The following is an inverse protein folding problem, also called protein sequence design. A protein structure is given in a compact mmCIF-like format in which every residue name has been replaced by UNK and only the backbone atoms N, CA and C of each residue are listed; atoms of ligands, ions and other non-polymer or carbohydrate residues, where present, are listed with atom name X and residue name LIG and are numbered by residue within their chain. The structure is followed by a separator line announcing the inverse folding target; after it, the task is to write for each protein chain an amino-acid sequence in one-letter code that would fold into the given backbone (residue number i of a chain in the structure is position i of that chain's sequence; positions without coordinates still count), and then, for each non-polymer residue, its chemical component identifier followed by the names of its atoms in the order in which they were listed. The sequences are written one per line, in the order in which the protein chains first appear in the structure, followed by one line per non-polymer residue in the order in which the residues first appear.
data_IF_410852905056
#
_entry.id   IF_410852905056
#
_cell.length_a   1.000
_cell.length_b   1.000
_cell.length_c   1.000
_cell.angle_alpha   90.00
_cell.angle_beta   90.00
_cell.angle_gamma   90.00
#
_symmetry.space_group_name_H-M   'P 1'
#
loop_
_entity.id
_entity.type
_entity.pdbx_description
1 polymer ?
#
# COMPACT_ATOMS: atom_id res chain seq x y z
N UNK A 1 -3.63 -20.20 -11.97
CA UNK A 1 -2.91 -19.32 -13.05
C UNK A 1 -0.96 -19.05 -12.73
N UNK A 2 -0.32 -19.48 -13.51
CA UNK A 2 1.19 -18.76 -13.27
C UNK A 2 1.27 -17.55 -14.18
N UNK A 3 2.22 -16.80 -12.84
CA UNK A 3 2.49 -15.20 -13.60
C UNK A 3 4.09 -15.82 -13.85
N UNK A 4 4.58 -14.88 -14.86
CA UNK A 4 5.89 -14.90 -15.33
C UNK A 4 6.28 -13.41 -15.66
N UNK A 5 5.39 -12.32 -15.81
CA UNK A 5 5.61 -11.06 -15.92
C UNK A 5 4.52 -10.36 -15.31
N UNK A 6 5.00 -9.13 -14.59
CA UNK A 6 3.87 -8.11 -13.90
C UNK A 6 4.18 -6.96 -14.43
N UNK A 7 3.34 -5.90 -14.40
CA UNK A 7 3.21 -4.58 -14.23
C UNK A 7 2.85 -4.13 -13.28
N UNK A 8 3.64 -2.52 -13.07
CA UNK A 8 3.22 -1.68 -11.52
C UNK A 8 2.53 -0.55 -12.99
N UNK A 9 1.66 0.33 -12.56
CA UNK A 9 1.00 1.19 -12.87
C UNK A 9 0.90 2.41 -12.30
N UNK A 10 1.80 3.74 -11.93
CA UNK A 10 2.00 4.35 -11.31
C UNK A 10 3.43 4.34 -10.43
N UNK A 11 4.25 4.42 -11.13
CA UNK A 11 5.59 4.82 -10.43
C UNK A 11 6.26 5.85 -9.31
N UNK A 12 5.25 6.39 -8.29
CA UNK A 12 5.68 6.99 -6.84
C UNK A 12 5.47 6.27 -5.97
N UNK A 13 5.98 6.94 -4.50
CA UNK A 13 6.60 5.81 -3.57
C UNK A 13 5.40 4.51 -3.52
N UNK A 14 4.62 4.24 -4.05
CA UNK A 14 4.04 2.88 -3.24
C UNK A 14 4.59 2.19 -4.52
N UNK A 15 4.65 2.43 -5.75
CA UNK A 15 4.70 1.98 -6.95
C UNK A 15 6.12 1.11 -6.85
N UNK A 16 7.10 1.75 -6.78
CA UNK A 16 8.55 1.70 -6.63
C UNK A 16 8.47 0.71 -5.98
N UNK A 17 8.79 0.74 -4.62
CA UNK A 17 8.53 -0.34 -3.74
C UNK A 17 8.10 -1.06 -4.22
N UNK A 18 6.73 -1.32 -4.59
CA UNK A 18 5.47 -3.05 -5.46
C UNK A 18 6.82 -2.81 -6.32
N UNK A 19 7.43 -2.57 -7.27
CA UNK A 19 8.03 -3.31 -8.10
C UNK A 19 9.44 -3.56 -7.84
N UNK A 20 9.81 -3.14 -6.45
CA UNK A 20 10.69 -3.92 -6.14
C UNK A 20 10.55 -5.74 -5.52
N UNK A 21 9.72 -5.14 -4.80
CA UNK A 21 8.94 -6.50 -3.99
C UNK A 21 8.76 -7.71 -5.19
N UNK A 22 8.14 -7.41 -5.95
CA UNK A 22 7.76 -8.30 -7.23
C UNK A 22 9.44 -8.77 -7.78
N UNK A 23 10.48 -7.75 -7.96
CA UNK A 23 11.55 -8.18 -8.75
C UNK A 23 12.42 -9.42 -7.77
N UNK A 24 12.71 -8.41 -6.59
CA UNK A 24 13.15 -9.12 -5.37
C UNK A 24 12.19 -10.72 -5.24
N UNK A 25 11.49 -11.25 -5.59
CA UNK A 25 11.00 -12.71 -5.62
C UNK A 25 11.31 -13.31 -6.97
N UNK A 26 12.46 -12.51 -7.99
CA UNK A 26 12.53 -13.07 -8.78
C UNK A 26 11.98 -13.10 -10.49
N UNK A 27 10.62 -12.50 -10.58
CA UNK A 27 9.72 -11.37 -11.35
C UNK A 27 9.73 -10.51 -12.24
N UNK A 28 10.00 -10.52 -13.49
CA UNK A 28 10.27 -9.40 -14.33
C UNK A 28 9.14 -8.75 -14.42
N UNK A 29 8.88 -7.35 -14.10
CA UNK A 29 8.01 -6.13 -14.09
C UNK A 29 8.69 -4.78 -14.52
N UNK A 30 7.66 -4.83 -14.94
CA UNK A 30 7.44 -3.19 -16.20
C UNK A 30 6.58 -2.19 -15.28
N UNK A 31 7.31 -1.01 -14.81
CA UNK A 31 6.86 -0.26 -14.15
C UNK A 31 6.82 1.18 -15.03
N UNK A 32 5.42 1.51 -15.24
CA UNK A 32 4.57 2.29 -16.17
C UNK A 32 4.20 4.01 -15.12
N UNK A 33 4.34 5.01 -15.94
CA UNK A 33 4.23 6.50 -15.32
C UNK A 33 3.84 6.82 -16.88
N UNK A 34 3.26 8.28 -16.08
CA UNK A 34 2.67 8.94 -17.49
C UNK A 34 3.83 9.97 -17.95
N UNK A 35 4.81 9.72 -17.23
CA UNK A 35 6.30 10.60 -17.45
C UNK A 35 7.31 10.41 -17.03
N UNK A 36 8.38 10.34 -18.00
CA UNK A 36 9.93 9.74 -17.96
C UNK A 36 10.39 10.21 -15.77
N UNK A 37 10.37 11.20 -15.91
CA UNK A 37 10.88 11.96 -14.29
C UNK A 37 10.25 11.09 -13.34
N UNK A 38 8.85 10.51 -12.93
CA UNK A 38 8.01 9.59 -12.23
C UNK A 38 8.55 8.35 -12.39
N UNK A 39 9.03 7.86 -13.48
CA UNK A 39 9.79 6.71 -13.85
C UNK A 39 10.97 6.18 -13.35
N UNK A 40 11.98 6.92 -12.92
CA UNK A 40 12.88 7.33 -13.03
C UNK A 40 13.39 7.23 -11.51
N UNK A 41 12.06 8.00 -10.67
CA UNK A 41 12.48 8.10 -9.34
C UNK A 41 11.74 6.60 -8.60
N UNK A 42 10.93 6.33 -9.58
CA UNK A 42 10.29 4.79 -8.94
C UNK A 42 10.89 3.50 -9.24
N UNK A 43 12.41 3.79 -10.10
CA UNK A 43 13.46 2.97 -10.49
C UNK A 43 14.43 3.11 -9.29
N UNK A 44 14.87 4.38 -9.26
CA UNK A 44 15.48 4.72 -8.01
C UNK A 44 15.39 4.61 -6.85
N UNK A 45 13.98 4.62 -6.43
CA UNK A 45 13.14 3.63 -5.42
C UNK A 45 13.57 2.01 -4.96
N UNK A 46 13.15 1.42 -6.24
CA UNK A 46 13.59 0.40 -6.02
C UNK A 46 14.98 0.05 -5.83
N UNK A 47 15.84 0.90 -6.61
CA UNK A 47 17.51 0.74 -6.21
C UNK A 47 17.69 0.95 -4.83
N UNK A 48 16.99 1.94 -4.28
CA UNK A 48 17.47 2.35 -3.18
C UNK A 48 16.77 1.52 -1.85
N UNK A 49 15.92 0.82 -2.02
CA UNK A 49 15.48 -0.68 -1.26
C UNK A 49 16.14 -1.45 -0.94
N UNK A 50 16.47 -1.96 -2.63
CA UNK A 50 17.21 -2.99 -2.66
C UNK A 50 18.36 -3.39 -1.90
N UNK A 51 19.30 -1.66 -2.48
CA UNK A 51 20.94 -1.62 -1.63
C UNK A 51 20.44 -1.59 0.25
N UNK A 52 19.74 -1.35 0.45
CA UNK A 52 19.03 -0.96 1.99
C UNK A 52 19.09 -2.24 2.59
N UNK A 53 17.98 -3.48 2.01
CA UNK A 53 17.73 -4.85 2.50
C UNK A 53 19.47 -5.50 2.20
N UNK A 54 19.99 -5.70 1.34
CA UNK A 54 20.99 -6.48 1.42
C UNK A 54 22.44 -5.81 1.91
N UNK A 55 22.38 -4.25 2.07
CA UNK A 55 23.68 -3.75 3.48
C UNK A 55 23.04 -4.37 4.49
N UNK A 56 21.99 -4.90 5.30
CA UNK A 56 21.53 -5.62 6.64
C UNK A 56 21.81 -6.62 6.47
N UNK A 57 22.27 -7.23 5.63
CA UNK A 57 22.36 -8.73 5.05
C UNK A 57 24.21 -8.73 5.82
N UNK A 58 24.69 -7.86 4.82
CA UNK A 58 26.33 -7.76 4.98
C UNK A 58 26.40 -7.28 6.28
N UNK A 59 25.83 -5.86 7.15
CA UNK A 59 26.21 -5.81 8.45
C UNK A 59 26.15 -6.94 9.34
N UNK A 60 25.17 -8.13 9.02
CA UNK A 60 24.99 -9.14 9.86
C UNK A 60 26.12 -10.18 9.22
N UNK A 61 26.50 -10.04 8.38
CA UNK A 61 27.68 -11.27 7.77
C UNK A 61 27.14 -12.14 7.47
N UNK A 62 26.31 -11.79 6.41
CA UNK A 62 25.55 -13.01 5.65
C UNK A 62 25.48 -12.89 4.60
N UNK A 63 26.30 -12.05 4.24
CA UNK A 63 26.71 -11.40 2.56
C UNK A 63 28.03 -11.12 2.68
N UNK A 64 29.13 -11.47 1.46
CA UNK A 64 30.03 -10.16 0.92
C UNK A 64 29.27 -8.81 0.13
N UNK A 65 30.07 -7.58 0.35
CA UNK A 65 29.49 -6.81 -0.16
C UNK A 65 29.29 -7.05 -1.92
N UNK A 66 30.53 -7.64 -2.25
CA UNK A 66 30.76 -8.27 -3.96
C UNK A 66 29.28 -9.22 -4.10
N UNK A 67 28.61 -9.53 -3.20
CA UNK A 67 27.56 -10.51 -3.01
C UNK A 67 26.13 -9.34 -3.56
N UNK A 68 26.41 -8.71 -2.51
CA UNK A 68 25.29 -7.96 -2.34
C UNK A 68 25.26 -6.90 -3.31
N UNK A 69 26.33 -6.31 -4.14
CA UNK A 69 25.95 -6.00 -5.33
C UNK A 69 25.47 -6.65 -6.80
N UNK A 70 26.12 -7.65 -6.86
CA UNK A 70 25.59 -8.77 -7.35
C UNK A 70 23.92 -8.57 -7.74
N UNK A 71 23.58 -9.01 -6.45
CA UNK A 71 22.33 -9.15 -6.15
C UNK A 71 21.46 -7.89 -6.34
N UNK A 72 21.77 -6.86 -6.00
CA UNK A 72 20.98 -5.81 -6.47
C UNK A 72 21.23 -5.14 -7.78
N UNK A 73 21.92 -5.72 -8.61
CA UNK A 73 22.25 -5.45 -10.40
C UNK A 73 21.16 -6.45 -10.88
N UNK A 74 21.23 -7.88 -10.13
CA UNK A 74 20.14 -8.40 -10.78
C UNK A 74 18.76 -8.39 -10.31
N UNK A 75 18.35 -7.90 -9.42
CA UNK A 75 17.21 -7.58 -9.11
C UNK A 75 16.50 -6.29 -9.45
N UNK A 76 17.91 -5.46 -9.89
CA UNK A 76 17.23 -3.97 -10.40
C UNK A 76 17.33 -4.35 -11.70
N UNK A 77 18.13 -5.33 -12.55
CA UNK A 77 17.74 -5.92 -13.81
C UNK A 77 16.65 -6.66 -14.41
N UNK A 78 15.61 -6.54 -13.50
CA UNK A 78 14.07 -7.80 -13.44
C UNK A 78 13.13 -6.40 -13.83
N UNK A 79 13.63 -5.10 -13.55
CA UNK A 79 13.05 -3.62 -13.68
C UNK A 79 12.89 -2.72 -14.33
N UNK A 80 11.64 -3.38 -15.61
CA UNK A 80 11.79 -2.45 -16.92
C UNK A 80 10.84 -0.83 -16.59
N UNK A 81 11.26 0.35 -17.02
CA UNK A 81 10.63 1.70 -16.46
C UNK A 81 10.19 1.92 -18.58
N UNK A 82 8.64 2.49 -18.28
CA UNK A 82 8.08 2.84 -19.25
C UNK A 82 7.09 4.15 -19.55
N UNK A 83 6.66 4.67 -20.10
CA UNK A 83 5.89 5.92 -20.23
C UNK A 83 5.03 5.21 -21.15
N UNK A 84 4.91 4.43 -22.04
CA UNK A 84 4.33 3.72 -23.42
C UNK A 84 3.72 2.32 -22.51
N UNK A 85 2.33 1.79 -22.95
CA UNK A 85 1.41 0.80 -22.58
C UNK A 85 2.06 -0.35 -23.24
N UNK A 86 3.17 -0.12 -24.64
CA UNK A 86 3.51 -1.35 -25.51
C UNK A 86 3.81 -2.76 -24.74
N UNK A 87 4.52 -1.82 -23.44
CA UNK A 87 5.50 -3.09 -22.73
C UNK A 87 4.40 -4.22 -22.09
N UNK A 88 3.34 -3.78 -21.91
CA UNK A 88 2.16 -4.24 -21.36
C UNK A 88 1.58 -5.45 -21.88
N UNK A 89 1.52 -5.70 -23.34
CA UNK A 89 0.96 -6.54 -23.87
C UNK A 89 1.18 -8.13 -23.65
N UNK A 90 2.59 -8.33 -22.81
CA UNK A 90 2.74 -10.00 -22.56
C UNK A 90 2.52 -10.30 -20.87
N UNK A 91 1.82 -9.39 -20.33
CA UNK A 91 1.91 -9.36 -18.39
C UNK A 91 0.80 -10.29 -18.01
N UNK A 92 0.84 -11.12 -17.35
CA UNK A 92 -0.05 -11.49 -16.14
C UNK A 92 -0.83 -10.99 -14.92
N UNK A 93 -0.26 -10.16 -14.76
CA UNK A 93 -0.48 -9.24 -13.20
C UNK A 93 -0.17 -8.06 -13.36
N UNK A 94 -1.37 -6.67 -13.43
CA UNK A 94 -1.11 -5.75 -13.35
C UNK A 94 -1.44 -4.99 -11.52
N UNK A 95 -0.62 -4.51 -11.43
CA UNK A 95 -0.81 -3.73 -9.74
C UNK A 95 -0.76 -2.40 -10.43
N UNK A 96 -1.94 -1.76 -10.21
CA UNK A 96 -2.40 -0.24 -10.48
C UNK A 96 -2.08 0.20 -8.90
N UNK A 97 -1.19 1.79 -9.14
CA UNK A 97 -1.00 2.31 -7.95
C UNK A 97 -0.49 4.01 -8.55
N UNK A 98 -1.68 4.22 -9.01
CA UNK A 98 -1.90 6.04 -9.31
C UNK A 98 -2.71 6.69 -8.10
N UNK A 99 -2.52 7.83 -8.06
CA UNK A 99 -3.28 8.34 -7.29
C UNK A 99 -5.02 8.41 -7.12
N UNK A 100 -4.96 8.36 -5.64
CA UNK A 100 -6.57 7.74 -4.82
C UNK A 100 -7.65 8.70 -5.26
N UNK A 101 -7.81 8.34 -6.62
CA UNK A 101 -9.40 8.93 -6.97
C UNK A 101 -9.73 8.03 -8.29
N UNK A 102 -11.49 8.08 -7.66
CA UNK A 102 -11.56 6.77 -8.52
C UNK A 102 -11.93 7.07 -10.06
N UNK A 103 -12.54 8.46 -10.66
CA UNK A 103 -12.46 8.86 -11.83
C UNK A 103 -11.17 8.36 -12.70
N UNK A 104 -10.01 9.03 -12.20
CA UNK A 104 -8.47 8.27 -12.96
C UNK A 104 -8.30 6.90 -12.83
N UNK A 105 -8.77 6.09 -11.46
CA UNK A 105 -8.41 4.58 -11.56
C UNK A 105 -9.48 3.73 -12.88
N UNK A 106 -10.58 4.37 -13.11
CA UNK A 106 -11.64 3.79 -13.84
C UNK A 106 -10.87 3.84 -15.19
N UNK A 107 -10.01 5.43 -15.38
CA UNK A 107 -9.81 5.62 -16.92
C UNK A 107 -8.46 4.20 -16.94
N UNK A 108 -7.26 4.31 -15.97
CA UNK A 108 -6.31 3.35 -15.88
C UNK A 108 -6.98 1.88 -16.64
N UNK A 109 -7.54 1.49 -15.58
CA UNK A 109 -8.26 0.38 -15.84
C UNK A 109 -8.98 -0.17 -17.06
N UNK A 110 -10.03 1.10 -17.85
CA UNK A 110 -10.37 1.06 -19.45
C UNK A 110 -9.08 0.77 -19.93
N UNK A 111 -8.20 1.84 -19.73
CA UNK A 111 -6.60 1.23 -20.89
C UNK A 111 -6.11 0.33 -20.41
N UNK A 112 -6.20 -0.39 -19.47
CA UNK A 112 -4.89 -1.50 -19.31
C UNK A 112 -6.03 -2.58 -20.05
N UNK A 113 -7.28 -2.58 -19.92
CA UNK A 113 -8.39 -3.61 -20.52
C UNK A 113 -8.41 -4.04 -22.06
N UNK A 114 -7.83 -2.53 -22.54
CA UNK A 114 -7.56 -2.95 -23.90
C UNK A 114 -6.13 -3.37 -23.91
N UNK A 115 -5.05 -2.97 -23.34
CA UNK A 115 -3.78 -3.16 -23.82
C UNK A 115 -2.95 -4.22 -23.06
N UNK A 116 -3.80 -4.92 -22.30
CA UNK A 116 -3.37 -6.13 -21.44
C UNK A 116 -4.08 -7.48 -22.03
N UNK A 117 -3.58 -9.02 -22.28
CA UNK A 117 -3.87 -10.02 -22.27
C UNK A 117 -5.08 -10.07 -21.73
N UNK A 118 -6.24 -11.05 -22.04
CA UNK A 118 -7.55 -11.27 -21.87
C UNK A 118 -7.44 -11.77 -20.12
N UNK A 119 -6.21 -12.76 -20.02
CA UNK A 119 -5.96 -13.73 -19.07
C UNK A 119 -5.17 -13.10 -18.02
N UNK A 120 -4.99 -11.63 -18.29
CA UNK A 120 -4.60 -10.63 -17.33
C UNK A 120 -5.33 -10.39 -15.89
N UNK A 121 -4.84 -10.93 -14.66
CA UNK A 121 -5.60 -10.29 -13.57
C UNK A 121 -5.08 -8.49 -13.24
N UNK A 122 -6.13 -7.68 -13.45
CA UNK A 122 -5.87 -6.23 -13.11
C UNK A 122 -5.93 -5.69 -11.71
N UNK A 123 -5.14 -5.71 -11.01
CA UNK A 123 -5.07 -5.37 -9.60
C UNK A 123 -5.24 -4.11 -8.62
N UNK A 124 -5.65 -3.45 -8.18
CA UNK A 124 -5.60 -2.05 -7.81
C UNK A 124 -5.09 -2.07 -5.89
N UNK A 125 -3.94 -0.93 -5.98
CA UNK A 125 -3.23 -0.56 -4.57
C UNK A 125 -4.53 0.04 -3.78
N UNK A 126 -5.53 -0.10 -3.98
CA UNK A 126 -6.20 1.49 -3.70
C UNK A 126 -6.39 0.81 -1.62
N UNK A 127 -6.70 1.26 -1.01
CA UNK A 127 -6.88 1.50 0.93
C UNK A 127 -8.71 1.87 0.85
N UNK A 128 -9.47 2.38 -0.16
CA UNK A 128 -10.46 2.82 0.52
C UNK A 128 -11.50 2.50 -0.42
N UNK A 129 -11.01 2.48 -1.66
CA UNK A 129 -12.11 2.72 -3.43
C UNK A 129 -12.76 1.87 -3.65
N UNK A 130 -13.84 1.35 -4.35
CA UNK A 130 -14.34 0.46 -4.80
C UNK A 130 -14.05 -0.17 -5.88
N UNK A 131 -13.26 -1.87 -5.61
CA UNK A 131 -12.67 -2.41 -6.41
C UNK A 131 -14.06 -2.81 -7.50
N UNK A 132 -15.09 -2.50 -7.37
CA UNK A 132 -16.49 -3.40 -7.94
C UNK A 132 -16.46 -2.13 -9.23
N UNK A 133 -16.72 -0.84 -8.58
CA UNK A 133 -16.38 0.31 -9.56
C UNK A 133 -15.19 0.33 -10.82
N UNK A 134 -14.24 0.01 -10.29
CA UNK A 134 -13.42 -0.41 -10.99
C UNK A 134 -13.43 -1.17 -12.32
N UNK A 135 -13.94 -2.56 -11.73
CA UNK A 135 -14.05 -3.27 -12.50
C UNK A 135 -14.90 -3.02 -13.59
N UNK A 136 -16.37 -2.48 -12.70
CA UNK A 136 -17.61 -2.03 -14.08
C UNK A 136 -16.51 -0.89 -15.09
N UNK A 137 -15.43 -0.69 -15.28
CA UNK A 137 -14.66 0.34 -15.52
C UNK A 137 -14.04 -0.84 -17.38
N UNK A 138 -14.02 -1.85 -17.10
CA UNK A 138 -13.48 -2.94 -17.84
C UNK A 138 -14.35 -4.02 -18.81
N UNK A 139 -13.94 -4.27 -19.82
CA UNK A 139 -14.87 -5.82 -20.31
C UNK A 139 -14.99 -6.81 -19.55
N UNK A 140 -13.65 -7.70 -18.34
CA UNK A 140 -13.57 -8.24 -18.08
C UNK A 140 -13.44 -7.81 -16.57
N UNK A 141 -14.74 -7.50 -15.39
CA UNK A 141 -14.78 -7.22 -14.35
C UNK A 141 -14.28 -8.17 -13.42
N UNK A 142 -15.15 -9.18 -13.32
CA UNK A 142 -13.89 -11.23 -13.24
C UNK A 142 -12.83 -11.05 -13.30
N UNK A 143 -11.59 -10.27 -13.71
CA UNK A 143 -10.33 -10.26 -13.56
C UNK A 143 -9.76 -9.20 -12.84
N UNK A 144 -10.70 -8.19 -12.02
CA UNK A 144 -10.84 -6.83 -11.24
C UNK A 144 -10.19 -7.22 -9.84
N UNK A 145 -9.29 -7.00 -9.33
CA UNK A 145 -9.51 -7.60 -7.81
C UNK A 145 -8.46 -6.14 -6.83
N UNK A 146 -9.16 -6.22 -5.33
CA UNK A 146 -8.21 -5.17 -4.76
C UNK A 146 -6.96 -5.95 -4.50
N UNK A 147 -5.59 -5.60 -4.55
CA UNK A 147 -4.14 -6.31 -3.56
C UNK A 147 -3.61 -4.98 -2.88
N UNK A 148 -4.15 -4.89 -1.93
CA UNK A 148 -3.34 -3.70 -1.32
C UNK A 148 -2.39 -4.08 0.02
N UNK A 149 -1.23 -3.75 -0.48
CA UNK A 149 0.12 -3.45 0.25
C UNK A 149 -0.38 -2.39 1.29
N UNK A 150 0.66 -2.18 2.25
CA UNK A 150 1.26 -1.58 3.85
C UNK A 150 2.17 -0.99 3.58
N UNK A 151 2.18 0.31 3.79
CA UNK A 151 3.44 1.15 3.74
C UNK A 151 4.38 0.77 4.75
N UNK A 152 5.49 0.33 4.59
CA UNK A 152 6.42 0.11 3.34
C UNK A 152 6.15 -1.16 2.77
N UNK A 153 5.92 -0.93 1.37
CA UNK A 153 5.84 -2.42 1.01
C UNK A 153 6.75 -3.10 1.03
N UNK A 154 8.36 -2.68 0.98
CA UNK A 154 9.17 -3.84 0.77
C UNK A 154 9.28 -4.71 2.32
N UNK A 155 9.14 -3.76 3.28
CA UNK A 155 9.04 -4.42 4.25
C UNK A 155 7.71 -5.01 5.37
N UNK A 156 6.31 -4.65 4.77
CA UNK A 156 5.27 -5.19 5.59
C UNK A 156 4.93 -6.37 4.79
N UNK A 157 4.21 -7.07 5.53
CA UNK A 157 4.22 -9.10 4.72
C UNK A 157 2.68 -9.03 4.25
N UNK A 158 2.00 -8.39 5.10
CA UNK A 158 0.30 -8.53 4.59
C UNK A 158 0.13 -7.80 3.25
N UNK A 159 -0.88 -8.53 2.77
CA UNK A 159 -1.36 -7.76 1.71
C UNK A 159 -3.02 -8.26 1.76
N UNK A 160 -3.67 -7.64 1.29
CA UNK A 160 -5.60 -8.03 1.64
C UNK A 160 -5.37 -8.19 0.02
N UNK A 161 -5.72 -9.01 -0.06
CA UNK A 161 -6.48 -9.54 -1.47
C UNK A 161 -8.50 -8.84 -1.93
N UNK A 162 -8.86 -8.66 -1.83
CA UNK A 162 -10.02 -7.52 -1.38
C UNK A 162 -11.35 -8.19 -2.91
N UNK A 163 -12.20 -8.74 -2.73
CA UNK A 163 -13.05 -9.08 -3.36
C UNK A 163 -14.02 -7.74 -3.84
N UNK A 164 -14.40 -7.35 -5.73
CA UNK A 164 -15.14 -6.45 -5.33
C UNK A 164 -16.33 -6.73 -5.79
N UNK A 165 -17.26 -6.46 -4.95
CA UNK A 165 -18.69 -7.15 -4.69
C UNK A 165 -19.39 -7.42 -5.58
N UNK A 166 -20.08 -8.48 -5.84
CA UNK A 166 -20.44 -9.26 -7.30
C UNK A 166 -19.47 -9.09 -8.53
N UNK A 167 -18.74 -9.02 -8.46
CA UNK A 167 -17.65 -8.74 -9.57
C UNK A 167 -16.27 -9.78 -9.87
N UNK A 168 -16.05 -9.87 -9.19
CA UNK A 168 -14.74 -10.49 -8.90
C UNK A 168 -15.07 -11.40 -8.90
N UNK A 169 -13.98 -12.90 -9.67
CA UNK A 169 -14.43 -14.53 -9.89
C UNK A 169 -13.22 -15.05 -8.56
N UNK A 170 -13.62 -15.85 -8.06
CA UNK A 170 -12.97 -16.61 -7.10
C UNK A 170 -11.83 -17.20 -7.53
N UNK A 171 -11.72 -17.68 -9.27
CA UNK A 171 -10.36 -17.76 -9.89
C UNK A 171 -9.72 -16.61 -9.47
N UNK A 172 -10.02 -15.59 -9.87
CA UNK A 172 -8.81 -14.43 -9.64
C UNK A 172 -8.81 -13.56 -8.30
N UNK A 173 -9.37 -14.59 -7.29
CA UNK A 173 -8.72 -14.15 -5.76
C UNK A 173 -7.93 -15.39 -5.70
N UNK A 174 -7.89 -16.44 -6.15
CA UNK A 174 -7.30 -17.13 -5.85
C UNK A 174 -5.58 -17.08 -6.30
N UNK A 175 -5.69 -16.59 -8.28
CA UNK A 175 -4.64 -16.27 -8.66
C UNK A 175 -4.01 -14.69 -8.00
N UNK A 176 -4.87 -14.13 -7.37
CA UNK A 176 -4.00 -12.86 -6.44
C UNK A 176 -3.46 -13.21 -5.42
N UNK A 177 -4.31 -14.64 -4.44
CA UNK A 177 -3.50 -14.63 -3.40
C UNK A 177 -2.05 -15.89 -3.31
N UNK A 178 -2.42 -16.84 -4.55
CA UNK A 178 -1.26 -17.34 -5.01
C UNK A 178 -0.28 -16.25 -5.76
N UNK A 179 -0.10 -15.45 -6.23
CA UNK A 179 0.88 -14.37 -6.38
C UNK A 179 1.57 -13.75 -5.15
N UNK A 180 0.54 -13.02 -4.46
CA UNK A 180 0.70 -12.53 -3.02
C UNK A 180 2.13 -13.52 -2.69
N UNK A 181 1.91 -14.59 -2.48
CA UNK A 181 2.55 -15.79 -1.65
C UNK A 181 3.76 -16.16 -2.40
N UNK A 182 3.74 -16.14 -3.88
CA UNK A 182 4.75 -16.20 -4.89
C UNK A 182 6.02 -15.43 -4.54
N UNK A 183 5.38 -13.96 -4.09
CA UNK A 183 6.46 -12.99 -3.85
C UNK A 183 6.65 -12.12 -2.69
N UNK A 184 6.47 -13.30 -1.44
CA UNK A 184 6.72 -14.06 -0.08
C UNK A 184 5.94 -12.87 0.75
N UNK A 185 4.75 -12.43 0.19
CA UNK A 185 3.58 -11.92 1.19
C UNK A 185 2.66 -12.96 1.60
N UNK A 186 1.85 -12.08 2.65
CA UNK A 186 0.91 -13.26 3.52
C UNK A 186 -0.40 -12.81 3.13
N UNK A 187 -1.20 -13.25 2.02
CA UNK A 187 -2.12 -12.67 1.82
C UNK A 187 -3.50 -12.99 2.66
N UNK A 188 -4.44 -11.97 3.12
CA UNK A 188 -5.68 -12.43 3.52
C UNK A 188 -6.58 -12.05 2.74
N UNK A 189 -7.77 -13.00 2.37
CA UNK A 189 -8.83 -12.61 1.94
C UNK A 189 -9.83 -11.84 2.06
N UNK A 190 -10.49 -10.78 1.49
CA UNK A 190 -11.40 -10.32 2.07
C UNK A 190 -12.81 -9.83 0.89
N UNK A 191 -14.21 -9.08 1.64
CA UNK A 191 -14.87 -8.30 0.69
C UNK A 191 -14.79 -7.38 0.77
N UNK A 192 -15.39 -6.49 0.15
CA UNK A 192 -15.46 -4.46 -0.23
C UNK A 192 -16.06 -4.41 1.28
N UNK A 193 -15.20 -3.64 1.81
CA UNK A 193 -16.03 -2.54 2.84
C UNK A 193 -15.32 -2.12 3.33
N UNK A 194 -15.52 -0.66 3.85
CA UNK A 194 -14.86 0.12 4.10
C UNK A 194 -13.54 0.08 4.89
N UNK A 195 -12.67 0.26 4.08
CA UNK A 195 -11.36 0.50 5.24
C UNK A 195 -10.73 -1.34 5.38
N UNK A 196 -11.59 -2.29 4.23
CA UNK A 196 -11.31 -3.33 4.16
C UNK A 196 -11.27 -3.91 5.65
N UNK A 197 -9.92 -4.71 6.07
CA UNK A 197 -9.42 -5.41 7.39
C UNK A 197 -9.24 -4.73 8.38
N UNK A 198 -7.67 -4.55 7.81
CA UNK A 198 -6.89 -3.94 8.87
C UNK A 198 -7.54 -1.85 9.01
N UNK A 199 -7.23 -1.69 8.21
CA UNK A 199 -7.35 -0.12 8.62
C UNK A 199 -9.14 0.00 9.43
N UNK A 200 -10.17 -1.37 9.14
CA UNK A 200 -10.98 -1.06 10.19
C UNK A 200 -11.12 -1.49 11.38
N UNK A 201 -10.41 -2.53 11.57
CA UNK A 201 -10.11 -3.32 12.90
C UNK A 201 -9.12 -2.33 13.54
N UNK A 202 -7.97 -1.76 12.94
CA UNK A 202 -6.87 -0.99 13.48
C UNK A 202 -7.98 0.88 13.76
N UNK A 203 -8.27 1.27 13.02
CA UNK A 203 -9.43 2.80 13.42
C UNK A 203 -9.87 2.67 14.48
N UNK A 204 -11.08 1.08 14.22
CA UNK A 204 -11.97 0.75 15.60
C UNK A 204 -11.17 0.76 16.93
N UNK A 205 -10.03 0.09 17.14
CA UNK A 205 -9.47 -0.10 18.41
C UNK A 205 -8.86 1.45 18.88
N UNK A 206 -7.74 2.55 18.00
CA UNK A 206 -7.72 3.52 18.56
C UNK A 206 -8.40 4.68 17.87
N UNK A 207 -9.62 4.34 18.06
CA UNK A 207 -10.81 5.27 18.06
C UNK A 207 -11.17 5.36 19.60
N UNK A 208 -11.68 4.53 20.00
CA UNK A 208 -11.86 4.12 21.28
C UNK A 208 -10.70 5.07 22.56
N UNK A 209 -9.17 4.80 22.13
CA UNK A 209 -8.32 5.56 22.93
C UNK A 209 -8.14 7.16 22.56
N UNK A 210 -8.78 7.85 21.82
CA UNK A 210 -8.79 8.73 20.92
C UNK A 210 -9.72 9.41 21.32
N UNK A 211 -10.88 8.83 22.03
CA UNK A 211 -12.07 8.93 22.54
C UNK A 211 -11.85 9.30 24.27
N UNK A 212 -11.12 8.42 24.97
CA UNK A 212 -10.91 8.22 26.12
C UNK A 212 -9.99 10.15 26.08
N UNK A 213 -8.70 9.60 25.86
CA UNK A 213 -7.77 11.10 25.77
C UNK A 213 -8.68 12.19 25.58
N UNK A 214 -9.56 12.63 24.41
CA UNK A 214 -10.14 13.78 24.00
C UNK A 214 -11.34 13.97 25.24
N UNK A 215 -11.70 12.62 25.76
CA UNK A 215 -12.99 13.01 26.85
C UNK A 215 -12.45 13.63 28.68
N UNK A 216 -11.09 13.27 28.62
CA UNK A 216 -10.67 13.18 30.02
C UNK A 216 -9.09 13.93 29.83
N UNK A 217 -9.10 14.86 28.52
CA UNK A 217 -7.75 15.83 28.22
C UNK A 217 -6.09 14.78 29.23
N UNK A 218 -6.08 13.72 28.65
CA UNK A 218 -5.19 12.91 29.37
C UNK A 218 -3.96 13.47 28.61
N UNK A 219 -2.48 13.23 28.61
CA UNK A 219 -1.63 13.41 27.80
C UNK A 219 -1.23 12.36 26.67
N UNK A 220 -1.17 12.48 25.38
CA UNK A 220 -0.99 11.16 24.50
C UNK A 220 -0.01 10.33 24.86
N UNK A 221 0.78 11.02 25.24
CA UNK A 221 2.52 10.53 25.49
C UNK A 221 2.28 9.50 26.81
N UNK A 222 1.56 9.82 27.66
CA UNK A 222 1.37 8.96 28.90
C UNK A 222 0.34 7.74 28.42
N UNK A 223 -0.83 8.08 27.32
CA UNK A 223 -1.13 7.34 27.07
C UNK A 223 -0.26 5.84 26.75
N UNK A 224 0.36 6.56 25.06
CA UNK A 224 1.35 5.68 24.49
C UNK A 224 2.20 4.77 25.31
N UNK A 225 3.17 5.78 26.29
CA UNK A 225 4.18 4.60 26.81
C UNK A 225 3.29 3.28 28.17
N UNK A 226 1.86 3.77 28.36
CA UNK A 226 0.93 2.80 29.08
C UNK A 226 0.65 1.47 28.31
N UNK A 227 0.62 1.75 27.05
CA UNK A 227 0.18 0.70 25.92
C UNK A 227 1.22 0.25 25.58
N UNK A 228 2.32 0.87 25.65
CA UNK A 228 3.69 -0.06 24.80
C UNK A 228 4.47 -1.02 25.51
N UNK A 229 4.55 -0.05 27.18
CA UNK A 229 4.66 -0.81 28.65
C UNK A 229 4.31 -2.16 29.00
N UNK A 230 2.75 -1.94 28.70
CA UNK A 230 1.70 -3.07 29.10
C UNK A 230 1.95 -4.34 27.81
N UNK A 231 2.45 -4.15 27.06
CA UNK A 231 2.56 -5.04 25.70
C UNK A 231 1.40 -5.23 24.71
N UNK A 232 0.48 -4.75 25.02
CA UNK A 232 -0.91 -4.44 23.96
C UNK A 232 -0.54 -4.41 22.71
N UNK A 233 0.28 -3.46 22.59
CA UNK A 233 0.90 -2.76 21.30
C UNK A 233 2.34 -2.58 21.29
N UNK A 234 3.10 -2.77 20.28
CA UNK A 234 4.78 -2.39 19.82
C UNK A 234 4.86 -0.67 20.20
N UNK A 235 3.86 -0.03 19.68
CA UNK A 235 3.80 1.26 20.10
C UNK A 235 2.43 2.14 20.35
N UNK A 236 2.58 3.08 20.90
CA UNK A 236 0.80 3.69 21.35
C UNK A 236 0.30 4.50 19.83
N UNK A 237 -0.89 4.09 20.29
CA UNK A 237 -1.88 5.40 18.82
C UNK A 237 -1.10 6.17 18.39
N UNK A 238 -1.30 7.36 19.04
CA UNK A 238 -0.65 9.12 18.97
C UNK A 238 0.68 8.99 17.94
N UNK A 239 1.75 7.87 18.54
CA UNK A 239 2.85 8.16 18.02
C UNK A 239 3.01 7.47 16.55
N UNK A 240 1.87 6.29 16.34
CA UNK A 240 1.86 5.49 15.16
C UNK A 240 0.89 6.29 14.27
N UNK A 241 -0.02 7.18 14.76
CA UNK A 241 -0.38 8.54 13.77
C UNK A 241 0.63 9.62 13.18
N UNK A 242 1.04 9.53 14.31
CA UNK A 242 2.35 10.26 13.54
C UNK A 242 3.27 9.94 12.52
N UNK A 243 3.76 8.44 12.79
CA UNK A 243 3.98 8.05 11.91
C UNK A 243 3.53 8.00 10.37
N UNK A 244 2.42 7.49 10.30
CA UNK A 244 1.79 6.95 9.51
C UNK A 244 1.09 8.31 8.40
N UNK A 245 1.69 9.73 9.74
CA UNK A 245 0.74 11.12 8.75
C UNK A 245 -0.31 11.37 9.38
N UNK A 246 -1.03 12.33 9.88
CA UNK A 246 -2.37 12.41 10.46
C UNK A 246 -3.05 12.56 9.51
N UNK A 247 -3.07 13.68 8.70
CA UNK A 247 -3.87 13.63 7.44
C UNK A 247 -4.65 12.85 7.02
N UNK A 248 -3.03 11.47 6.77
CA UNK A 248 -3.68 10.28 5.86
C UNK A 248 -4.50 9.44 7.46
N UNK A 249 -4.10 9.55 8.70
CA UNK A 249 -5.07 9.05 9.82
C UNK A 249 -6.43 9.70 9.54
N UNK A 250 -6.54 10.97 9.84
CA UNK A 250 -7.64 11.41 9.82
C UNK A 250 -8.47 10.91 8.35
N UNK A 251 -8.21 11.19 7.27
CA UNK A 251 -8.86 10.77 5.81
C UNK A 251 -9.54 9.38 6.17
N UNK A 252 -9.24 8.47 6.54
CA UNK A 252 -8.95 6.88 6.53
C UNK A 252 -10.22 7.43 7.86
N UNK A 253 -9.84 7.83 9.01
CA UNK A 253 -10.95 8.13 10.40
C UNK A 253 -12.28 8.80 10.01
N UNK A 254 -12.14 9.59 9.34
CA UNK A 254 -13.57 10.20 8.09
C UNK A 254 -14.28 9.62 7.56
N UNK A 255 -13.37 8.91 6.67
CA UNK A 255 -14.40 8.19 5.97
C UNK A 255 -14.94 6.79 6.24
N UNK A 256 -14.37 6.13 7.05
CA UNK A 256 -15.01 4.69 8.40
C UNK A 256 -16.04 5.19 9.11
N UNK A 257 -15.96 7.07 9.85
CA UNK A 257 -16.79 7.54 10.27
C UNK A 257 -18.08 7.51 10.12
N UNK A 258 -17.82 8.07 8.38
CA UNK A 258 -18.79 8.51 7.32
C UNK A 258 -20.04 7.33 7.04
N UNK A 259 -18.92 6.10 7.04
CA UNK A 259 -19.43 4.87 6.47
C UNK A 259 -20.61 3.97 7.40
N UNK A 260 -20.03 4.22 8.42
CA UNK A 260 -21.07 3.59 9.92
C UNK A 260 -22.00 4.44 10.77
N UNK A 261 -22.10 5.69 9.73
CA UNK A 261 -23.11 6.65 11.00
C UNK A 261 -22.69 7.52 12.03
N UNK A 262 -21.44 7.59 12.11
CA UNK A 262 -20.60 8.27 13.05
C UNK A 262 -20.57 7.83 14.69
N UNK A 263 -21.18 6.35 15.20
CA UNK A 263 -21.17 5.69 16.11
C UNK A 263 -19.84 4.74 16.65
N UNK A 264 -19.13 4.39 15.64
CA UNK A 264 -18.23 3.21 15.69
C UNK A 264 -17.10 3.59 15.84
N UNK A 265 -16.58 5.09 15.01
CA UNK A 265 -14.79 5.16 14.16
C UNK A 265 -15.24 6.77 14.76
N UNK A 266 -14.19 6.94 15.96
CA UNK A 266 -14.14 8.22 16.62
C UNK A 266 -13.72 8.94 15.71
N UNK A 267 -14.02 10.15 15.34
CA UNK A 267 -12.26 11.29 14.59
C UNK A 267 -12.11 12.25 15.45
N UNK A 268 -10.94 12.15 15.96
CA UNK A 268 -10.55 13.21 17.01
C UNK A 268 -10.61 14.49 16.93
N UNK A 269 -11.29 15.89 17.75
CA UNK A 269 -11.00 16.67 17.45
C UNK A 269 -9.52 17.41 17.51
N UNK A 270 -8.35 16.63 18.07
CA UNK A 270 -7.31 17.27 18.38
C UNK A 270 -6.57 16.88 16.93
N UNK A 271 -6.48 15.86 16.22
CA UNK A 271 -6.01 15.34 15.06
C UNK A 271 -6.29 16.23 13.82
N UNK A 272 -7.84 16.81 14.18
CA UNK A 272 -8.26 17.79 13.18
C UNK A 272 -7.88 19.23 13.18
N UNK A 273 -7.46 19.73 14.43
CA UNK A 273 -6.54 20.76 14.84
C UNK A 273 -5.22 20.79 13.93
N UNK A 274 -4.70 19.89 14.53
CA UNK A 274 -3.15 19.73 14.36
C UNK A 274 -2.67 19.55 13.12
N UNK A 275 -4.06 18.43 11.57
CA UNK A 275 -3.97 18.97 10.33
C UNK A 275 -4.09 20.12 9.92
N UNK A 276 -5.16 20.96 10.49
CA UNK A 276 -5.04 22.28 9.89
C UNK A 276 -4.50 23.37 10.07
N UNK A 277 -3.43 22.97 10.91
CA UNK A 277 -1.86 23.73 11.57
C UNK A 277 -1.12 23.47 10.44
N UNK A 278 -1.17 22.34 9.66
CA UNK A 278 -0.09 21.86 8.99
C UNK A 278 1.31 21.06 9.81
N UNK A 279 0.48 20.35 11.04
CA UNK A 279 1.29 19.03 11.79
C UNK A 279 1.09 18.20 11.39
N UNK A 280 1.68 17.32 10.44
CA UNK A 280 0.87 15.90 10.02
C UNK A 280 1.93 15.02 10.77
N UNK A 281 2.60 15.06 11.61
CA UNK A 281 3.05 14.02 12.06
C UNK A 281 5.15 14.14 11.66
N UNK A 282 5.33 13.31 11.37
CA UNK A 282 6.82 12.53 11.22
C UNK A 282 7.42 13.73 10.20
N UNK A 283 6.88 13.83 8.89
CA UNK A 283 6.73 13.80 7.59
C UNK A 283 6.81 16.05 7.82
N UNK A 284 6.60 16.56 8.80
CA UNK A 284 6.45 18.02 8.80
C UNK A 284 6.78 18.38 10.38
N UNK A 285 8.07 16.96 11.10
CA UNK A 285 8.45 17.58 11.95
C UNK A 285 7.90 17.40 13.65
N UNK A 286 6.29 17.55 13.30
CA UNK A 286 5.67 18.24 14.16
C UNK A 286 4.06 16.96 14.03
N UNK A 287 3.67 16.54 15.42
CA UNK A 287 2.18 16.05 14.97
C UNK A 287 1.88 16.28 16.97
N UNK A 288 1.44 14.92 17.02
CA UNK A 288 1.23 14.75 18.83
C UNK A 288 2.87 14.66 19.45
N UNK A 289 3.55 14.50 18.65
CA UNK A 289 4.96 14.83 18.99
C UNK A 289 5.74 15.65 18.44
N UNK A 290 6.58 15.95 19.04
CA UNK A 290 7.68 17.13 18.03
C UNK A 290 9.02 15.62 17.47
N UNK A 291 9.00 15.77 16.21
CA UNK A 291 10.02 14.75 15.62
C UNK A 291 11.20 15.68 15.47
N UNK A 292 12.19 15.77 16.12
CA UNK A 292 13.63 16.55 15.26
C UNK A 292 14.21 15.60 14.16
N UNK A 293 14.25 16.20 13.14
CA UNK A 293 14.76 15.83 11.94
C UNK A 293 16.57 15.35 12.01
#
# INVERSE_FOLDING_TARGET
MFVSKAAVVGAGTMGGEIAQTIAAAGFRVVVKDVEQGFVDQGLEKAREVTRGQLRGLVEKGRLSEEEAESRADETVGLIEGTTEYEGLGDVDFVVEAVPERIDLKRRVFAELDEVTPGHAVLASNTSSLSIAEMGRATSRPDKVVGFHYFFPASVMRLIEVIEGEGTTSEETMDAAANFAQAIRKQPIRCGEAPGFVVNRVLIAAISEVWRVQDAHDIDPKEIDKVISESGAAPMGPFFLSDLLGLDTVLHVAEHLSESDGGERFFVSPKMKELVASGHLGQKTGRGFYDHPG
#
